data_IF_300757271026
#
_entry.id   IF_300757271026
#
_cell.length_a   1.000
_cell.length_b   1.000
_cell.length_c   1.000
_cell.angle_alpha   90.00
_cell.angle_beta   90.00
_cell.angle_gamma   90.00
#
_symmetry.space_group_name_H-M   'P 1'
#
loop_
_entity.id
_entity.type
_entity.pdbx_description
1 polymer ?
#
# COMPACT_ATOMS: atom_id res chain seq x y z
N UNK A 1 -31.47 11.66 13.63
CA UNK A 1 -32.96 12.55 13.34
C UNK A 1 -31.38 13.72 12.56
N UNK A 2 -31.84 13.25 11.35
CA UNK A 2 -31.08 14.08 10.29
C UNK A 2 -31.80 16.03 10.55
N UNK A 3 -31.02 16.42 10.95
CA UNK A 3 -31.84 18.11 11.21
C UNK A 3 -31.54 18.91 9.95
N UNK A 4 -32.40 19.42 9.59
CA UNK A 4 -32.16 20.26 8.03
C UNK A 4 -31.49 21.22 8.31
N UNK A 5 -30.10 21.26 7.61
CA UNK A 5 -29.44 22.79 7.74
C UNK A 5 -30.25 23.78 7.75
N UNK A 6 -29.84 24.51 9.04
CA UNK A 6 -30.14 25.82 9.28
C UNK A 6 -29.71 26.59 8.30
N UNK A 7 -29.85 26.74 7.44
CA UNK A 7 -29.89 27.97 5.80
C UNK A 7 -29.00 29.51 6.43
N UNK A 8 -29.29 29.55 7.42
CA UNK A 8 -29.03 30.59 8.33
C UNK A 8 -27.15 30.53 8.97
N UNK A 9 -26.86 29.71 8.73
CA UNK A 9 -25.61 29.06 9.35
C UNK A 9 -24.38 30.02 8.72
N UNK A 10 -24.29 31.20 8.90
CA UNK A 10 -23.29 31.88 8.62
C UNK A 10 -21.39 31.04 7.72
N UNK A 11 -21.14 29.94 8.70
CA UNK A 11 -20.03 29.37 8.38
C UNK A 11 -20.64 28.10 7.17
N UNK A 12 -21.85 27.87 7.33
CA UNK A 12 -22.39 26.66 6.14
C UNK A 12 -21.99 27.91 4.17
N UNK A 13 -22.07 29.06 4.70
CA UNK A 13 -22.14 29.98 3.45
C UNK A 13 -20.42 30.25 3.33
N UNK A 14 -19.44 29.95 3.68
CA UNK A 14 -18.23 29.55 3.87
C UNK A 14 -17.78 29.51 2.35
N UNK A 15 -17.46 29.48 1.58
CA UNK A 15 -16.59 29.22 0.27
C UNK A 15 -16.13 27.70 0.29
N UNK A 16 -15.64 26.56 -0.13
CA UNK A 16 -15.69 25.08 -0.04
C UNK A 16 -13.75 25.40 0.73
N UNK A 17 -13.44 26.16 0.16
CA UNK A 17 -11.80 26.49 0.62
C UNK A 17 -11.33 26.86 2.14
N UNK A 18 -12.80 27.90 2.26
CA UNK A 18 -12.46 28.21 3.07
C UNK A 18 -13.34 27.67 4.49
N UNK A 19 -14.31 26.18 3.93
CA UNK A 19 -14.71 25.56 5.00
C UNK A 19 -13.45 24.14 5.47
N UNK A 20 -12.96 24.46 4.26
CA UNK A 20 -11.90 23.32 4.93
C UNK A 20 -10.68 23.89 5.36
N UNK A 21 -10.11 25.02 5.39
CA UNK A 21 -9.27 25.67 6.03
C UNK A 21 -9.92 25.47 7.50
N UNK A 22 -10.74 25.85 7.58
CA UNK A 22 -11.53 26.23 8.80
C UNK A 22 -11.76 24.34 9.58
N UNK A 23 -11.86 24.39 8.87
CA UNK A 23 -11.72 22.27 9.59
C UNK A 23 -10.62 21.63 9.86
N UNK A 24 -9.63 22.31 9.17
CA UNK A 24 -7.88 21.90 9.11
C UNK A 24 -7.94 22.40 10.62
N UNK A 25 -8.02 23.85 10.84
CA UNK A 25 -7.77 24.74 12.36
C UNK A 25 -8.12 23.56 13.32
N UNK A 26 -9.73 23.48 13.19
CA UNK A 26 -10.52 22.63 14.31
C UNK A 26 -9.74 21.32 14.63
N UNK A 27 -9.38 20.76 13.63
CA UNK A 27 -9.09 19.23 13.42
C UNK A 27 -7.76 18.40 13.31
N UNK A 28 -6.72 19.34 13.02
CA UNK A 28 -5.83 19.11 12.72
C UNK A 28 -4.70 20.21 13.34
N UNK A 29 -4.38 21.38 13.36
CA UNK A 29 -4.28 22.44 14.22
C UNK A 29 -4.68 22.81 15.91
N UNK A 30 -5.93 22.11 15.97
CA UNK A 30 -6.36 21.50 17.09
C UNK A 30 -6.72 23.03 18.05
N UNK A 31 -6.94 24.00 17.49
CA UNK A 31 -7.06 24.98 17.76
C UNK A 31 -8.42 25.52 18.59
N UNK A 32 -8.29 25.69 19.66
CA UNK A 32 -9.81 26.28 20.23
C UNK A 32 -10.98 26.76 19.20
N UNK A 33 -12.15 26.98 20.12
CA UNK A 33 -13.37 27.70 19.32
C UNK A 33 -12.96 29.09 19.10
N UNK A 34 -12.84 29.58 20.23
CA UNK A 34 -12.32 31.25 20.57
C UNK A 34 -11.05 31.41 19.48
N UNK A 35 -10.18 30.98 19.49
CA UNK A 35 -9.15 31.45 18.34
C UNK A 35 -10.12 30.58 17.41
N UNK A 36 -10.31 29.85 17.03
CA UNK A 36 -11.24 30.00 15.41
C UNK A 36 -12.36 31.22 15.06
N UNK A 37 -12.71 31.64 16.12
CA UNK A 37 -13.60 32.61 16.21
C UNK A 37 -13.08 33.70 15.43
N UNK A 38 -11.70 33.99 16.32
CA UNK A 38 -11.09 35.20 16.03
C UNK A 38 -10.41 35.24 14.67
N UNK A 39 -9.90 34.16 14.31
CA UNK A 39 -9.61 33.58 12.73
C UNK A 39 -10.52 33.54 11.69
N UNK A 40 -11.39 33.01 11.86
CA UNK A 40 -12.73 33.36 10.65
C UNK A 40 -13.15 34.68 10.92
N UNK A 41 -13.12 35.69 12.13
CA UNK A 41 -13.89 37.04 11.54
C UNK A 41 -12.30 37.55 11.04
N UNK A 42 -11.40 37.63 11.33
CA UNK A 42 -10.01 38.27 10.71
C UNK A 42 -9.97 37.76 8.98
N UNK A 43 -10.15 36.67 8.83
CA UNK A 43 -9.73 35.91 7.07
C UNK A 43 -10.96 36.32 6.51
N UNK A 44 -12.24 36.04 7.19
CA UNK A 44 -13.40 35.77 6.40
C UNK A 44 -13.83 36.68 6.45
N UNK A 45 -13.88 37.59 7.44
CA UNK A 45 -14.79 38.91 7.79
C UNK A 45 -16.02 37.79 8.31
N UNK A 46 -16.59 36.58 8.98
CA UNK A 46 -17.40 36.28 9.38
C UNK A 46 -17.46 36.74 10.56
N UNK A 47 -18.59 37.01 11.39
CA UNK A 47 -19.00 36.64 13.02
C UNK A 47 -19.63 35.65 12.94
N UNK A 48 -18.73 34.94 13.66
CA UNK A 48 -19.66 33.65 14.31
C UNK A 48 -20.03 33.29 15.92
N UNK A 49 -20.31 32.42 16.48
CA UNK A 49 -20.47 32.32 17.89
C UNK A 49 -19.75 30.52 18.16
N UNK A 50 -19.26 30.10 19.25
CA UNK A 50 -18.77 29.08 19.83
C UNK A 50 -19.61 28.04 19.72
N UNK A 51 -21.26 27.69 19.34
CA UNK A 51 -22.39 27.27 19.24
C UNK A 51 -22.29 26.73 17.44
N UNK A 52 -22.10 27.68 17.29
CA UNK A 52 -21.85 27.73 15.40
C UNK A 52 -20.90 26.71 15.52
N UNK A 53 -19.53 26.71 15.78
CA UNK A 53 -18.15 26.51 15.26
C UNK A 53 -18.56 24.82 15.81
N UNK A 54 -19.26 24.69 17.05
CA UNK A 54 -19.48 23.36 17.41
C UNK A 54 -20.09 22.25 16.82
N UNK A 55 -21.24 23.18 15.99
CA UNK A 55 -22.33 22.70 14.57
C UNK A 55 -21.78 22.45 13.62
N UNK A 56 -20.88 23.36 13.62
CA UNK A 56 -19.83 23.03 12.21
C UNK A 56 -18.81 21.89 12.15
N UNK A 57 -18.52 21.79 13.64
CA UNK A 57 -17.23 20.96 13.86
C UNK A 57 -18.26 19.48 13.47
N UNK A 58 -18.88 19.42 14.19
CA UNK A 58 -19.36 17.70 13.72
C UNK A 58 -20.11 17.30 12.91
N UNK A 59 -21.05 18.40 11.74
CA UNK A 59 -21.35 18.05 10.33
C UNK A 59 -20.66 18.21 9.39
N UNK A 60 -19.37 18.84 9.46
CA UNK A 60 -18.32 19.20 8.62
C UNK A 60 -16.91 18.88 9.11
N UNK A 61 -16.54 19.36 9.71
CA UNK A 61 -14.37 19.49 10.46
C UNK A 61 -14.26 17.69 10.99
N UNK A 62 -16.10 17.32 11.05
CA UNK A 62 -15.26 15.68 12.00
C UNK A 62 -15.53 14.57 10.71
N UNK A 63 -16.34 14.83 9.38
CA UNK A 63 -16.09 14.12 8.88
C UNK A 63 -15.08 13.99 7.75
N UNK A 64 -14.62 15.37 7.35
CA UNK A 64 -13.55 15.82 6.45
C UNK A 64 -12.39 15.17 6.88
N UNK A 65 -12.23 15.73 8.41
CA UNK A 65 -11.14 14.67 8.91
C UNK A 65 -10.51 13.23 8.33
N UNK A 66 -11.88 12.80 9.06
CA UNK A 66 -12.11 11.09 8.44
C UNK A 66 -11.90 10.62 6.96
N UNK A 67 -12.63 11.67 6.36
CA UNK A 67 -12.62 11.38 4.45
C UNK A 67 -11.16 11.58 4.32
N UNK A 68 -10.45 12.85 4.25
CA UNK A 68 -8.94 13.38 4.22
C UNK A 68 -8.09 12.21 4.75
N UNK A 69 -8.28 12.02 6.11
CA UNK A 69 -7.41 10.75 6.74
C UNK A 69 -7.73 9.51 5.91
N UNK A 70 -8.88 8.62 4.87
CA UNK A 70 -8.95 8.21 4.27
C UNK A 70 -8.17 7.68 3.13
N UNK A 71 -8.46 9.52 2.40
CA UNK A 71 -7.28 9.32 1.52
C UNK A 71 -5.87 9.13 1.09
N UNK A 72 -5.27 9.83 2.19
CA UNK A 72 -4.09 9.85 2.86
C UNK A 72 -3.64 8.55 2.94
N UNK A 73 -4.79 7.40 3.77
CA UNK A 73 -4.68 6.05 3.95
C UNK A 73 -4.47 5.18 2.22
N UNK A 74 -5.22 5.66 1.91
CA UNK A 74 -5.30 5.25 0.21
C UNK A 74 -4.42 5.56 -0.79
N UNK A 75 -3.78 7.04 -0.86
CA UNK A 75 -2.52 7.39 -1.44
C UNK A 75 -1.34 6.62 -0.78
N UNK A 76 -1.31 6.70 0.64
CA UNK A 76 -0.06 5.80 1.33
C UNK A 76 0.01 4.16 1.03
N UNK A 77 -1.12 3.87 0.85
CA UNK A 77 -1.47 2.41 0.22
C UNK A 77 -1.07 1.68 -1.41
N UNK A 78 -1.28 2.83 -2.26
CA UNK A 78 -0.74 2.76 -3.07
C UNK A 78 0.74 3.29 -3.74
N UNK A 79 1.28 3.91 -2.97
CA UNK A 79 2.46 4.48 -2.61
C UNK A 79 3.27 3.24 -1.87
N UNK A 80 2.89 2.11 -1.30
CA UNK A 80 3.64 1.49 -0.39
C UNK A 80 3.13 -0.17 -0.92
N UNK A 81 2.65 0.05 -2.35
CA UNK A 81 1.86 -1.85 -2.77
C UNK A 81 3.33 -2.35 -3.09
N UNK A 82 3.31 -2.87 -2.63
CA UNK A 82 3.97 -4.12 -2.75
C UNK A 82 5.67 -4.17 -2.29
N UNK A 83 5.89 -2.77 -1.44
CA UNK A 83 7.48 -1.99 -0.63
C UNK A 83 7.39 -2.31 0.63
N UNK A 84 6.55 -2.90 1.07
CA UNK A 84 6.63 -3.54 2.74
C UNK A 84 8.09 -3.90 2.72
N UNK A 85 8.99 -3.24 3.22
CA UNK A 85 10.52 -3.82 3.75
C UNK A 85 10.25 -4.35 5.28
N UNK A 86 10.94 -4.64 5.36
CA UNK A 86 11.63 -5.70 6.88
C UNK A 86 11.05 -5.15 8.11
N UNK A 87 11.22 -3.89 7.97
CA UNK A 87 10.90 -3.24 9.22
C UNK A 87 9.50 -2.89 8.92
N UNK A 88 9.01 -2.33 8.36
CA UNK A 88 7.37 -1.94 7.98
C UNK A 88 6.66 -3.09 8.63
N UNK A 89 7.46 -4.46 7.97
CA UNK A 89 6.23 -5.82 8.37
C UNK A 89 6.68 -6.16 9.91
N UNK A 90 8.30 -5.63 10.54
CA UNK A 90 7.94 -6.04 12.01
C UNK A 90 7.33 -5.02 12.83
N UNK A 91 7.18 -3.92 12.15
CA UNK A 91 6.34 -3.12 12.95
C UNK A 91 4.30 -3.20 13.09
N UNK A 92 4.30 -4.01 12.18
CA UNK A 92 3.09 -4.77 11.69
C UNK A 92 2.67 -5.79 12.40
N UNK A 93 3.87 -6.34 12.55
CA UNK A 93 3.84 -7.74 13.91
C UNK A 93 3.43 -7.01 15.38
N UNK A 94 3.74 -6.42 15.28
CA UNK A 94 4.20 -5.56 16.84
C UNK A 94 2.59 -4.80 17.15
N UNK A 95 2.18 -4.15 15.82
CA UNK A 95 0.99 -3.33 16.03
C UNK A 95 0.21 -4.22 16.73
N UNK A 96 -0.11 -5.58 15.68
CA UNK A 96 -1.12 -6.48 15.90
C UNK A 96 -0.91 -7.24 16.96
N UNK A 97 -0.04 -7.36 17.67
CA UNK A 97 0.37 -8.25 19.29
C UNK A 97 0.01 -7.16 19.88
N UNK A 98 -0.11 -5.51 19.98
CA UNK A 98 -0.43 -4.73 20.82
C UNK A 98 -1.62 -4.82 20.87
N UNK A 99 -2.48 -4.93 19.90
CA UNK A 99 -3.59 -4.75 19.42
C UNK A 99 -4.85 -6.02 20.16
N UNK A 100 -3.89 -7.24 19.98
CA UNK A 100 -4.66 -7.97 20.57
C UNK A 100 -4.31 -8.48 22.82
N UNK A 101 -3.64 -7.66 22.76
CA UNK A 101 -3.20 -7.84 24.40
C UNK A 101 -3.37 -6.26 25.44
N UNK A 102 -4.09 -5.35 24.38
CA UNK A 102 -4.31 -4.30 25.13
C UNK A 102 -5.69 -4.81 26.14
N UNK A 103 -5.66 -4.32 27.14
CA UNK A 103 -7.16 -4.07 27.86
C UNK A 103 -8.43 -4.11 27.47
N UNK A 104 -8.84 -3.45 26.03
CA UNK A 104 -9.56 -3.77 25.14
C UNK A 104 -9.17 -3.95 23.78
N UNK A 105 -9.03 -5.04 23.70
CA UNK A 105 -8.46 -6.50 22.53
C UNK A 105 -9.24 -5.39 20.98
N UNK A 106 -8.26 -4.93 19.99
CA UNK A 106 -8.90 -4.21 18.59
C UNK A 106 -8.71 -5.67 17.53
N UNK A 107 -9.56 -7.04 17.77
CA UNK A 107 -9.48 -7.64 16.74
C UNK A 107 -9.78 -7.29 15.34
N UNK A 108 -9.84 -6.09 14.83
CA UNK A 108 -10.45 -5.87 13.78
C UNK A 108 -9.32 -5.34 13.07
N UNK A 109 -8.42 -4.35 13.83
CA UNK A 109 -6.98 -4.05 13.64
C UNK A 109 -6.12 -5.02 13.44
N UNK A 110 -6.09 -6.23 14.82
CA UNK A 110 -5.40 -7.33 14.19
C UNK A 110 -5.67 -8.29 13.15
N UNK A 111 -6.38 -8.58 12.86
CA UNK A 111 -6.96 -9.08 11.68
C UNK A 111 -6.65 -9.01 10.76
N UNK A 112 -6.64 -7.55 10.43
CA UNK A 112 -6.34 -6.35 9.19
C UNK A 112 -4.44 -6.77 8.98
N UNK A 113 -3.68 -6.35 10.16
CA UNK A 113 -2.69 -6.40 10.41
C UNK A 113 -2.09 -7.48 10.12
N UNK A 114 -2.45 -9.14 10.65
CA UNK A 114 -2.70 -10.43 9.88
C UNK A 114 -2.13 -10.82 8.61
N UNK A 115 -3.52 -10.41 7.98
CA UNK A 115 -3.48 -10.41 6.64
C UNK A 115 -2.39 -9.74 5.85
N UNK A 116 -2.14 -8.68 6.12
CA UNK A 116 -0.46 -7.83 5.87
C UNK A 116 0.34 -8.66 6.02
N UNK A 117 0.57 -8.92 6.90
CA UNK A 117 1.83 -10.15 7.17
C UNK A 117 1.79 -11.26 6.08
N UNK A 118 0.40 -11.98 6.25
CA UNK A 118 0.38 -12.84 4.92
C UNK A 118 0.58 -12.56 4.08
N UNK A 119 0.00 -11.54 3.42
CA UNK A 119 0.37 -11.30 2.08
C UNK A 119 1.77 -11.11 1.75
N UNK A 120 2.14 -10.54 2.58
CA UNK A 120 3.67 -9.94 2.12
C UNK A 120 4.22 -10.98 2.15
N UNK A 121 4.08 -12.30 3.01
CA UNK A 121 5.00 -13.73 2.84
C UNK A 121 4.48 -14.16 1.67
N UNK A 122 3.37 -14.52 1.28
CA UNK A 122 3.29 -14.72 0.03
C UNK A 122 3.65 -14.25 -1.39
N UNK A 123 4.18 -12.59 -1.34
CA UNK A 123 4.59 -12.50 -1.99
C UNK A 123 5.50 -12.56 -2.07
N UNK A 124 6.68 -12.54 -1.09
CA UNK A 124 8.04 -13.33 -0.74
C UNK A 124 8.36 -14.78 -1.45
N UNK A 125 7.14 -15.68 -1.18
CA UNK A 125 7.05 -16.92 -2.09
C UNK A 125 7.17 -17.02 -3.34
N UNK A 126 6.08 -15.97 -3.58
CA UNK A 126 6.02 -15.93 -5.16
C UNK A 126 6.87 -15.60 -5.95
N UNK A 127 7.54 -14.55 -5.80
CA UNK A 127 8.86 -14.20 -5.99
C UNK A 127 9.92 -15.16 -6.16
N UNK A 128 10.47 -15.78 -4.85
CA UNK A 128 11.29 -16.95 -4.74
C UNK A 128 10.98 -18.18 -5.84
N UNK A 129 9.73 -18.48 -6.14
CA UNK A 129 9.22 -19.79 -6.90
C UNK A 129 9.73 -19.08 -8.76
N UNK A 130 9.19 -18.68 -8.54
CA UNK A 130 9.56 -17.48 -9.86
C UNK A 130 11.29 -17.36 -10.50
N UNK A 131 11.97 -17.02 -9.73
CA UNK A 131 13.42 -17.23 -9.44
C UNK A 131 13.71 -18.55 -9.63
N UNK A 132 12.79 -19.44 -9.21
CA UNK A 132 13.56 -20.84 -9.23
C UNK A 132 13.09 -21.50 -10.62
N UNK A 133 11.78 -21.01 -11.31
CA UNK A 133 11.33 -21.53 -12.37
C UNK A 133 12.10 -20.83 -13.82
N UNK A 134 12.41 -19.80 -13.45
CA UNK A 134 13.21 -19.14 -14.55
C UNK A 134 15.02 -19.82 -14.64
N UNK A 135 15.57 -20.03 -13.52
CA UNK A 135 16.83 -21.02 -13.27
C UNK A 135 16.67 -22.12 -13.92
N UNK A 136 15.18 -22.92 -13.62
CA UNK A 136 14.95 -23.92 -14.58
C UNK A 136 14.96 -24.37 -16.13
N UNK A 137 14.28 -23.12 -16.99
CA UNK A 137 14.16 -22.79 -18.04
C UNK A 137 15.62 -22.64 -18.41
N UNK A 138 16.65 -22.06 -17.67
CA UNK A 138 17.55 -21.87 -18.32
C UNK A 138 18.45 -22.84 -18.38
N UNK A 139 17.74 -23.66 -17.30
CA UNK A 139 19.22 -24.72 -17.33
C UNK A 139 18.24 -26.11 -18.61
N UNK A 140 17.37 -25.99 -18.48
CA UNK A 140 16.03 -26.94 -19.92
C UNK A 140 16.72 -26.75 -21.52
N UNK A 141 16.64 -24.92 -21.85
CA UNK A 141 17.20 -24.52 -22.94
C UNK A 141 18.86 -24.92 -22.77
N UNK A 142 19.53 -24.73 -21.68
CA UNK A 142 21.15 -25.18 -22.03
C UNK A 142 21.05 -26.78 -22.58
N UNK A 143 20.10 -27.70 -21.61
CA UNK A 143 20.11 -29.11 -21.94
C UNK A 143 19.74 -29.05 -23.16
N UNK A 144 18.41 -28.65 -24.05
CA UNK A 144 18.17 -28.23 -25.27
C UNK A 144 19.22 -28.24 -26.30
N UNK A 145 20.25 -27.42 -26.11
CA UNK A 145 21.05 -26.55 -26.79
C UNK A 145 22.22 -28.02 -27.03
N UNK A 146 22.37 -28.62 -25.97
CA UNK A 146 23.43 -29.67 -25.86
C UNK A 146 22.59 -30.74 -26.62
N UNK A 147 21.12 -31.52 -26.57
CA UNK A 147 20.72 -32.47 -27.47
C UNK A 147 20.78 -31.89 -28.76
N UNK A 148 20.55 -30.61 -29.08
CA UNK A 148 20.56 -30.14 -30.70
C UNK A 148 22.16 -30.40 -31.12
N UNK A 149 23.17 -29.80 -30.31
CA UNK A 149 24.19 -30.14 -31.18
C UNK A 149 24.75 -31.82 -30.77
N UNK A 150 24.19 -32.59 -29.70
CA UNK A 150 24.19 -33.99 -29.77
C UNK A 150 23.92 -34.27 -31.58
N UNK A 151 22.28 -34.35 -31.99
CA UNK A 151 21.89 -34.74 -33.00
C UNK A 151 22.37 -34.51 -34.19
N UNK A 152 22.98 -33.13 -33.94
CA UNK A 152 23.66 -32.22 -35.34
C UNK A 152 25.33 -33.21 -35.38
N UNK A 153 25.62 -33.90 -34.79
CA UNK A 153 27.22 -34.88 -35.02
C UNK A 153 26.61 -36.06 -35.15
N UNK A 154 25.19 -36.60 -34.81
CA UNK A 154 24.99 -38.12 -35.19
C UNK A 154 24.34 -38.20 -36.98
N UNK A 155 23.98 -37.34 -37.22
CA UNK A 155 23.02 -36.46 -38.32
C UNK A 155 24.10 -35.97 -39.40
N UNK A 156 25.70 -36.30 -39.21
CA UNK A 156 26.33 -35.51 -40.05
C UNK A 156 26.63 -36.89 -40.48
N UNK A 157 26.63 -36.55 -41.69
CA UNK A 157 27.05 -38.42 -43.05
C UNK A 157 28.50 -37.63 -43.65
N UNK A 158 28.77 -36.35 -43.21
CA UNK A 158 30.08 -36.01 -43.86
C UNK A 158 31.43 -36.87 -43.13
N UNK A 159 30.95 -37.48 -41.53
CA UNK A 159 32.55 -37.74 -41.25
C UNK A 159 32.11 -39.37 -40.57
N UNK A 160 33.40 -40.14 -40.18
CA UNK A 160 33.24 -41.39 -39.63
C UNK A 160 32.52 -41.94 -38.89
N UNK A 161 31.90 -43.11 -38.59
CA UNK A 161 31.04 -43.34 -36.90
C UNK A 161 32.13 -43.45 -35.98
N UNK A 162 33.63 -43.49 -35.90
CA UNK A 162 34.34 -42.81 -34.97
C UNK A 162 34.71 -41.87 -34.65
N UNK A 163 34.72 -40.62 -35.41
CA UNK A 163 34.30 -39.51 -35.29
C UNK A 163 33.52 -38.46 -35.06
N UNK A 164 31.97 -39.23 -34.87
CA UNK A 164 30.83 -38.76 -34.65
C UNK A 164 30.93 -39.21 -33.05
N UNK A 165 31.71 -40.37 -32.88
CA UNK A 165 31.89 -40.86 -31.30
C UNK A 165 32.66 -40.01 -30.22
N UNK A 166 33.92 -39.57 -31.02
CA UNK A 166 35.18 -38.52 -30.14
C UNK A 166 34.29 -37.18 -30.15
N UNK A 167 33.51 -36.57 -31.18
CA UNK A 167 32.63 -35.18 -30.49
C UNK A 167 31.75 -35.64 -29.75
N UNK A 168 31.32 -36.84 -29.70
CA UNK A 168 30.06 -37.01 -28.74
C UNK A 168 30.64 -36.48 -26.98
N UNK A 169 31.67 -37.32 -27.40
CA UNK A 169 32.52 -37.44 -25.64
C UNK A 169 33.01 -36.77 -25.74
N UNK A 170 33.22 -35.91 -26.73
CA UNK A 170 33.97 -34.25 -26.00
C UNK A 170 32.91 -33.32 -25.33
N UNK A 171 31.91 -33.55 -26.36
CA UNK A 171 30.24 -32.82 -26.23
C UNK A 171 30.06 -32.63 -24.75
N UNK A 172 30.06 -33.92 -24.09
CA UNK A 172 29.52 -34.26 -23.27
C UNK A 172 30.79 -34.37 -21.92
N UNK A 173 31.76 -33.64 -22.17
CA UNK A 173 32.67 -34.81 -21.29
C UNK A 173 33.17 -35.29 -20.78
N UNK A 174 32.76 -36.65 -21.57
CA UNK A 174 32.98 -38.33 -21.00
C UNK A 174 34.26 -38.78 -21.50
#
# INVERSE_FOLDING_TARGET
>A
MNKKPRGDSKLDALTPEQQELLAEWLTIENVTYAEARTRVQDQFGVSTTASALQSFYSRFAAPWKYARAHGEAENFASLMEGKFDAASIKRAKQLAFEALTSPQPDLKTARALFKLIGDSAKTTIAKERLALDDRKVKLLEAKAALADKATAIVNNHEISEEEQAAQMRALFRM
#
